data_IF_717423273324
#
_entry.id   IF_717423273324
#
_cell.length_a   1.000
_cell.length_b   1.000
_cell.length_c   1.000
_cell.angle_alpha   90.00
_cell.angle_beta   90.00
_cell.angle_gamma   90.00
#
_symmetry.space_group_name_H-M   'P 1'
#
loop_
_entity.id
_entity.type
_entity.pdbx_description
1 polymer ?
#
# COMPACT_ATOMS: atom_id res chain seq x y z
N UNK A 1 18.08 11.71 -5.36
CA UNK A 1 16.77 11.21 -5.50
C UNK A 1 15.77 11.59 -6.59
N UNK A 2 15.73 10.16 -7.28
CA UNK A 2 15.36 10.41 -8.83
C UNK A 2 13.82 10.49 -8.28
N UNK A 3 13.46 11.60 -9.56
CA UNK A 3 11.11 11.76 -9.76
C UNK A 3 10.42 10.61 -9.39
N UNK A 4 10.71 9.14 -9.74
CA UNK A 4 9.84 7.90 -9.49
C UNK A 4 10.36 7.61 -7.85
N UNK A 5 11.23 8.01 -7.07
CA UNK A 5 12.00 7.72 -6.08
C UNK A 5 10.91 8.62 -5.23
N UNK A 6 11.05 9.98 -5.32
CA UNK A 6 9.96 10.81 -4.72
C UNK A 6 8.67 10.60 -4.73
N UNK A 7 8.03 10.33 -6.28
CA UNK A 7 6.83 9.93 -6.19
C UNK A 7 6.50 8.64 -5.14
N UNK A 8 7.47 7.48 -5.06
CA UNK A 8 6.71 6.24 -4.31
C UNK A 8 6.94 6.89 -2.91
N UNK A 9 7.85 7.83 -2.58
CA UNK A 9 8.23 8.19 -1.03
C UNK A 9 6.59 8.61 -0.73
N UNK A 10 6.42 9.83 -1.70
CA UNK A 10 5.23 10.84 -1.48
C UNK A 10 3.78 9.73 -1.01
N UNK A 11 3.97 8.58 -1.92
CA UNK A 11 2.45 7.56 -2.09
C UNK A 11 2.85 6.81 -0.61
N UNK A 12 4.22 6.41 -0.57
CA UNK A 12 3.82 5.60 0.96
C UNK A 12 3.82 6.13 2.46
N UNK A 13 4.43 7.37 2.44
CA UNK A 13 4.34 8.75 3.37
C UNK A 13 2.65 8.72 3.29
N UNK A 14 1.78 8.94 2.51
CA UNK A 14 0.39 9.03 2.27
C UNK A 14 -0.32 7.81 3.04
N UNK A 15 -0.05 6.59 2.58
CA UNK A 15 0.11 5.61 2.84
C UNK A 15 -0.26 5.19 4.54
N UNK A 16 0.95 5.71 5.09
CA UNK A 16 1.39 5.73 6.48
C UNK A 16 -0.01 6.33 7.27
N UNK A 17 -0.16 7.79 7.13
CA UNK A 17 -1.11 8.24 7.30
C UNK A 17 -2.83 8.18 7.40
N UNK A 18 -2.95 7.52 6.06
CA UNK A 18 -4.30 6.75 5.72
C UNK A 18 -4.62 5.53 6.97
N UNK A 19 -3.76 4.82 6.80
CA UNK A 19 -2.86 3.38 7.84
C UNK A 19 -3.72 3.99 9.41
N UNK A 20 -2.90 5.33 10.03
CA UNK A 20 -2.75 6.12 10.70
C UNK A 20 -4.59 6.40 11.43
N UNK A 21 -5.26 7.37 10.22
CA UNK A 21 -6.44 7.86 10.32
C UNK A 21 -7.49 6.64 10.37
N UNK A 22 -7.18 5.07 9.88
CA UNK A 22 -8.01 4.28 9.94
C UNK A 22 -7.71 3.72 11.21
N UNK A 23 -6.68 4.11 12.50
CA UNK A 23 -6.10 2.97 13.40
C UNK A 23 -5.57 1.68 13.34
N UNK A 24 -4.80 1.61 12.22
CA UNK A 24 -4.51 0.13 11.53
C UNK A 24 -2.99 -0.17 12.55
N UNK A 25 -2.99 -1.30 13.00
CA UNK A 25 -2.20 -1.80 13.38
C UNK A 25 -1.02 -1.36 13.21
N UNK A 26 -0.40 -1.50 11.65
CA UNK A 26 0.90 -1.40 10.96
C UNK A 26 1.09 0.27 10.52
N UNK A 27 0.18 0.62 10.62
CA UNK A 27 0.36 2.36 10.57
C UNK A 27 1.85 2.78 11.42
N UNK A 28 2.36 2.25 12.25
CA UNK A 28 3.80 2.52 12.83
C UNK A 28 4.74 2.08 11.98
N UNK A 29 4.61 0.85 11.36
CA UNK A 29 5.24 -0.47 10.92
C UNK A 29 5.25 0.29 9.58
N UNK A 30 4.64 0.96 8.73
CA UNK A 30 4.54 1.98 7.41
C UNK A 30 5.37 2.95 7.22
N UNK A 31 5.35 3.75 8.40
CA UNK A 31 5.90 5.02 8.50
C UNK A 31 7.27 4.77 8.98
N UNK A 32 7.71 3.52 9.78
CA UNK A 32 9.49 3.22 9.64
C UNK A 32 9.46 2.77 8.16
N UNK A 33 8.70 2.10 7.14
CA UNK A 33 9.56 2.21 5.65
C UNK A 33 9.49 3.36 5.24
N UNK A 34 8.83 4.60 5.36
CA UNK A 34 9.18 5.83 5.02
C UNK A 34 10.55 5.97 5.38
N UNK A 35 11.01 6.61 6.26
CA UNK A 35 11.96 6.67 6.72
C UNK A 35 13.42 6.08 6.08
N UNK A 36 12.97 4.28 5.99
CA UNK A 36 13.81 3.96 5.61
C UNK A 36 14.20 3.49 4.09
N UNK A 37 13.09 4.05 3.52
CA UNK A 37 13.04 4.32 1.94
C UNK A 37 13.84 5.15 1.69
N UNK A 38 13.78 6.75 2.74
CA UNK A 38 14.26 7.91 2.46
C UNK A 38 15.98 7.61 2.63
N UNK A 39 16.39 7.10 3.52
CA UNK A 39 17.54 7.01 3.52
C UNK A 39 18.42 5.91 2.97
N UNK A 40 17.52 4.53 1.73
CA UNK A 40 18.13 3.88 0.55
C UNK A 40 16.74 3.58 -0.03
N UNK A 41 16.42 4.39 -1.16
CA UNK A 41 15.18 4.00 -1.82
C UNK A 41 15.28 2.51 -2.83
N UNK A 42 16.45 1.94 -2.87
CA UNK A 42 16.94 0.77 -3.29
C UNK A 42 16.43 -0.53 -2.62
N UNK A 43 16.75 -0.28 -1.60
CA UNK A 43 16.74 -1.23 -0.10
C UNK A 43 15.57 -1.09 0.14
N UNK A 44 14.77 -0.06 0.19
CA UNK A 44 13.40 0.35 0.21
C UNK A 44 12.51 -0.39 -0.70
N UNK A 45 12.61 -0.39 -2.13
CA UNK A 45 11.96 -1.10 -2.94
C UNK A 45 12.03 -2.70 -3.24
N UNK A 46 12.96 -2.81 -2.57
CA UNK A 46 13.06 -4.52 -2.47
C UNK A 46 12.33 -4.85 -1.02
N UNK A 47 12.27 -3.89 -0.28
CA UNK A 47 11.02 -4.32 1.21
C UNK A 47 10.12 -4.36 1.04
N UNK A 48 9.38 -3.22 -0.08
CA UNK A 48 8.51 -3.17 -0.78
C UNK A 48 7.51 -4.32 -1.69
N UNK A 49 8.23 -5.01 -2.01
CA UNK A 49 8.34 -5.96 -3.04
C UNK A 49 8.05 -7.63 -2.42
N UNK A 50 7.98 -7.35 -0.90
CA UNK A 50 8.31 -8.69 0.35
C UNK A 50 6.77 -9.03 0.23
N UNK A 51 6.39 -10.06 0.82
CA UNK A 51 5.22 -10.93 1.16
C UNK A 51 4.56 -10.03 2.20
N UNK A 52 5.49 -9.22 3.17
CA UNK A 52 4.63 -8.42 4.04
C UNK A 52 3.87 -7.22 3.60
N UNK A 53 4.06 -6.91 2.59
CA UNK A 53 2.82 -6.18 1.95
C UNK A 53 1.84 -7.02 0.77
N UNK A 54 2.14 -7.88 0.27
CA UNK A 54 1.12 -8.45 -0.75
C UNK A 54 0.63 -10.00 -0.39
N UNK A 55 1.71 -10.88 0.33
CA UNK A 55 0.94 -12.24 0.24
C UNK A 55 0.83 -12.98 1.86
N UNK A 56 0.08 -13.52 1.62
CA UNK A 56 -0.57 -14.02 2.86
C UNK A 56 -1.64 -13.06 3.66
N UNK A 57 -2.50 -14.40 4.41
CA UNK A 57 -3.43 -13.23 4.75
C UNK A 57 -3.42 -12.28 6.01
N UNK A 58 -1.91 -12.31 6.27
CA UNK A 58 -1.30 -11.28 7.13
C UNK A 58 -0.25 -9.94 6.26
N UNK A 59 -0.77 -10.08 5.33
CA UNK A 59 0.18 -8.94 4.32
C UNK A 59 -0.69 -7.93 4.66
N UNK A 60 0.25 -6.10 4.46
CA UNK A 60 -0.81 -5.70 4.87
C UNK A 60 -2.32 -5.67 3.40
N UNK A 61 -1.61 -5.53 2.05
CA UNK A 61 -3.27 -5.67 1.54
C UNK A 61 -4.42 -6.57 1.96
N UNK A 62 -4.11 -7.48 2.58
CA UNK A 62 -4.53 -8.54 2.57
C UNK A 62 -5.77 -8.14 4.19
N UNK A 63 -4.77 -7.51 5.36
CA UNK A 63 -5.14 -7.26 6.41
C UNK A 63 -5.70 -6.14 6.27
N UNK A 64 -5.34 -4.86 5.36
CA UNK A 64 -6.20 -3.55 5.32
C UNK A 64 -7.71 -3.95 4.68
N UNK A 65 -7.90 -4.99 3.79
CA UNK A 65 -9.05 -5.22 3.34
C UNK A 65 -9.99 -6.27 3.98
N UNK A 66 -9.74 -6.84 5.46
CA UNK A 66 -10.29 -7.18 6.63
C UNK A 66 -12.01 -6.38 6.99
N UNK A 67 -12.49 -6.55 7.91
CA UNK A 67 -13.81 -6.32 8.26
C UNK A 67 -13.14 -4.83 9.05
N UNK A 68 -14.54 -4.02 8.65
CA UNK A 68 -14.39 -2.70 9.34
C UNK A 68 -13.81 -2.51 10.62
N UNK A 69 -12.97 -2.11 11.12
CA UNK A 69 -12.77 -2.03 12.84
C UNK A 69 -13.79 -0.97 13.48
N UNK A 70 -14.73 -0.75 13.22
CA UNK A 70 -16.13 -0.01 13.71
C UNK A 70 -15.86 1.51 13.36
N UNK A 71 -15.03 2.34 12.59
CA UNK A 71 -15.44 2.94 11.92
C UNK A 71 -16.41 3.33 11.09
N UNK A 72 -17.22 4.44 11.03
CA UNK A 72 -18.25 4.85 10.22
C UNK A 72 -18.56 4.55 8.57
N UNK A 73 -19.60 3.89 8.41
CA UNK A 73 -19.18 3.08 6.78
C UNK A 73 -19.26 3.94 5.70
N UNK A 74 -19.41 5.46 5.64
CA UNK A 74 -19.39 6.25 4.30
C UNK A 74 -17.45 6.75 4.47
N UNK A 75 -17.38 6.68 5.76
CA UNK A 75 -15.71 6.91 6.28
C UNK A 75 -14.62 5.53 5.95
N UNK A 76 -15.00 4.40 6.09
CA UNK A 76 -14.46 3.42 5.95
C UNK A 76 -14.60 2.75 4.24
N UNK A 77 -15.72 3.18 3.92
CA UNK A 77 -15.58 3.27 2.48
C UNK A 77 -14.95 4.45 1.09
N UNK A 78 -14.76 5.53 2.32
CA UNK A 78 -13.67 6.21 1.43
C UNK A 78 -12.28 6.11 1.39
N UNK A 79 -11.99 5.39 3.16
CA UNK A 79 -10.57 5.11 3.18
C UNK A 79 -10.08 3.47 2.44
N UNK A 80 -10.40 3.23 2.22
CA UNK A 80 -10.31 1.61 1.63
C UNK A 80 -10.58 2.02 0.39
N UNK A 81 -11.01 2.88 -0.42
CA UNK A 81 -10.68 3.32 -1.69
C UNK A 81 -9.64 3.96 -1.93
N UNK A 82 -9.27 4.81 -0.81
CA UNK A 82 -8.02 5.52 -1.03
C UNK A 82 -6.64 4.58 -0.68
N UNK A 83 -6.83 3.65 0.01
CA UNK A 83 -5.81 2.35 0.41
C UNK A 83 -5.56 1.95 -0.56
N UNK A 84 -6.45 1.10 -1.63
CA UNK A 84 -6.56 0.64 -3.01
C UNK A 84 -5.79 1.34 -3.81
N UNK A 85 -6.22 3.11 -4.08
CA UNK A 85 -5.69 3.75 -5.29
C UNK A 85 -3.84 3.53 -4.53
N UNK A 86 -3.45 4.32 -3.27
CA UNK A 86 -2.01 3.61 -2.82
C UNK A 86 -1.69 2.63 -3.27
N UNK A 87 -2.01 1.55 -2.75
CA UNK A 87 -1.09 0.40 -3.25
C UNK A 87 -1.64 -0.11 -4.69
N UNK A 88 -2.44 0.60 -5.31
CA UNK A 88 -1.97 0.40 -7.01
C UNK A 88 -0.88 1.20 -7.70
N UNK A 89 -0.81 2.25 -6.95
CA UNK A 89 0.13 3.97 -7.24
C UNK A 89 1.65 2.91 -6.90
N UNK A 90 1.74 2.40 -5.95
CA UNK A 90 3.14 1.45 -5.23
C UNK A 90 3.29 0.46 -6.08
N UNK A 91 2.23 -0.54 -6.53
CA UNK A 91 2.35 -1.76 -7.47
C UNK A 91 2.82 -1.46 -8.37
N UNK A 92 2.41 -0.87 -9.27
CA UNK A 92 2.52 -0.47 -10.78
C UNK A 92 4.20 0.66 -10.28
N UNK A 93 4.45 1.42 -10.43
CA UNK A 93 5.78 1.82 -9.66
C UNK A 93 6.63 0.72 -9.34
N UNK A 94 6.47 -0.33 -8.66
CA UNK A 94 7.28 -1.72 -8.31
C UNK A 94 7.83 -2.69 -9.55
N UNK A 95 6.25 -2.33 -10.02
CA UNK A 95 6.23 -3.55 -11.38
C UNK A 95 6.95 -2.90 -12.53
N UNK A 96 7.11 -1.58 -12.95
CA UNK A 96 8.07 -0.80 -13.80
C UNK A 96 9.15 -1.03 -13.49
N UNK A 97 10.03 -1.28 -12.31
CA UNK A 97 11.34 -1.79 -11.72
C UNK A 97 11.82 -3.13 -11.60
N UNK A 98 10.54 -3.71 -12.13
CA UNK A 98 10.98 -5.92 -12.02
C UNK A 98 10.58 -6.11 -11.02
N UNK A 99 9.44 -5.77 -10.12
CA UNK A 99 9.03 -6.66 -8.78
C UNK A 99 8.76 -7.68 -9.68
N UNK A 100 9.08 -8.75 -8.63
CA UNK A 100 8.65 -10.32 -9.15
C UNK A 100 7.99 -10.42 -8.14
N UNK A 101 7.11 -10.21 -7.22
CA UNK A 101 6.29 -10.82 -6.33
C UNK A 101 4.99 -11.18 -6.61
N UNK A 102 4.42 -12.26 -6.94
CA UNK A 102 3.19 -12.91 -7.50
C UNK A 102 2.27 -12.43 -6.46
N UNK A 103 2.00 -12.19 -5.04
CA UNK A 103 0.86 -11.57 -4.94
C UNK A 103 0.31 -10.13 -5.00
N UNK A 104 1.59 -8.71 -5.68
CA UNK A 104 1.29 -8.05 -6.04
C UNK A 104 0.54 -8.20 -7.29
N UNK A 105 0.81 -8.76 -8.01
CA UNK A 105 -0.15 -9.63 -9.54
C UNK A 105 -1.00 -9.02 -9.45
N UNK A 106 -1.69 -10.64 -8.04
CA UNK A 106 -3.41 -10.51 -7.53
C UNK A 106 -3.99 -9.57 -7.41
N UNK A 107 -2.90 -8.49 -6.22
CA UNK A 107 -3.85 -7.46 -5.39
C UNK A 107 -3.85 -6.64 -6.63
N UNK A 108 -2.79 -5.83 -6.97
CA UNK A 108 -3.42 -5.10 -8.53
C UNK A 108 -4.49 -5.04 -9.22
N UNK A 109 -4.70 -6.37 -9.90
CA UNK A 109 -5.75 -6.75 -10.61
C UNK A 109 -7.42 -6.37 -9.79
N UNK A 110 -7.29 -7.12 -8.41
CA UNK A 110 -7.95 -6.87 -7.57
C UNK A 110 -8.34 -5.75 -7.32
N UNK A 111 -7.58 -4.83 -6.74
CA UNK A 111 -7.47 -3.20 -6.62
C UNK A 111 -8.45 -2.52 -7.75
N UNK A 112 -7.82 -2.99 -9.02
CA UNK A 112 -8.22 -2.23 -10.07
C UNK A 112 -9.55 -2.73 -10.29
N UNK A 113 -9.91 -3.65 -10.21
CA UNK A 113 -11.83 -4.02 -10.54
C UNK A 113 -12.05 -3.57 -9.87
N UNK A 114 -11.90 -3.50 -8.29
CA UNK A 114 -12.65 -3.49 -7.21
C UNK A 114 -13.09 -1.59 -7.41
N UNK A 115 -11.98 -0.84 -7.88
CA UNK A 115 -12.21 0.10 -7.71
C UNK A 115 -13.01 0.91 -9.23
N UNK A 116 -13.24 -0.04 -9.85
CA UNK A 116 -13.59 0.40 -11.27
C UNK A 116 -15.15 0.13 -11.15
N UNK A 117 -15.33 -1.21 -10.16
CA UNK A 117 -16.73 -1.87 -10.22
C UNK A 117 -17.28 -0.45 -9.29
N UNK A 118 -17.07 0.50 -8.07
CA UNK A 118 -17.52 1.55 -7.34
C UNK A 118 -18.08 2.66 -8.28
N UNK A 119 -19.13 2.46 -8.67
CA UNK A 119 -19.79 3.61 -9.41
C UNK A 119 -20.47 4.69 -8.39
#
# INVERSE_FOLDING_TARGET
>A
MIESDARLLATLARLAELLEAMHHPRAAWVADQVERFEQDPQRGRRALDQNDWWAGAGSLAAATMADNPGLPEPLWNQYTREFRSLMIDLGEALQAQGAANPGLSSWLLAFNNWNASEV
#
